data_IF_907691272686
#
_entry.id   IF_907691272686
#
_cell.length_a   1.000
_cell.length_b   1.000
_cell.length_c   1.000
_cell.angle_alpha   90.00
_cell.angle_beta   90.00
_cell.angle_gamma   90.00
#
_symmetry.space_group_name_H-M   'P 1'
#
loop_
_entity.id
_entity.type
_entity.pdbx_description
1 polymer ?
#
# COMPACT_ATOMS: atom_id res chain seq x y z
N UNK A 1 0.08 -14.55 22.34
CA UNK A 1 1.43 -14.64 21.37
C UNK A 1 1.37 -13.22 20.86
N UNK A 2 1.99 -12.64 21.25
CA UNK A 2 2.32 -10.88 20.32
C UNK A 2 3.49 -11.05 19.53
N UNK A 3 3.71 -11.13 18.44
CA UNK A 3 4.79 -10.76 17.74
C UNK A 3 4.76 -10.54 16.15
N UNK A 4 4.44 -9.52 15.84
CA UNK A 4 5.05 -8.97 14.32
C UNK A 4 4.18 -7.84 14.01
N UNK A 5 4.22 -6.99 15.02
CA UNK A 5 3.98 -5.42 14.19
C UNK A 5 4.78 -4.82 14.30
N UNK A 6 5.90 -5.01 15.22
CA UNK A 6 7.38 -4.29 15.71
C UNK A 6 8.08 -3.64 14.33
N UNK A 7 8.21 -4.92 13.46
CA UNK A 7 9.51 -4.84 12.56
C UNK A 7 8.93 -4.12 11.21
N UNK A 8 7.87 -4.55 11.11
CA UNK A 8 6.82 -3.39 9.89
C UNK A 8 7.43 -1.96 9.93
N UNK A 9 6.62 -1.95 10.85
CA UNK A 9 7.02 -0.67 11.49
C UNK A 9 7.84 0.69 11.56
N UNK A 10 8.98 -0.37 11.97
CA UNK A 10 10.66 0.14 12.08
C UNK A 10 10.92 0.47 10.18
N UNK A 11 10.52 -0.21 9.58
CA UNK A 11 10.79 -0.44 8.26
C UNK A 11 10.29 0.63 7.82
N UNK A 12 8.84 0.84 7.96
CA UNK A 12 8.31 1.70 7.02
C UNK A 12 8.86 3.43 7.93
N UNK A 13 8.59 3.61 9.04
CA UNK A 13 9.17 4.88 9.67
C UNK A 13 10.53 5.37 9.33
N UNK A 14 11.57 4.04 9.20
CA UNK A 14 13.04 4.64 8.96
C UNK A 14 12.65 5.29 7.28
N UNK A 15 11.94 4.70 6.41
CA UNK A 15 11.80 4.95 5.22
C UNK A 15 11.43 6.51 4.91
N UNK A 16 10.10 6.78 5.60
CA UNK A 16 9.46 7.83 5.63
C UNK A 16 10.39 9.36 6.61
N UNK A 17 10.97 8.81 7.42
CA UNK A 17 11.99 9.39 8.10
C UNK A 17 13.13 10.06 7.63
N UNK A 18 13.92 9.07 6.25
CA UNK A 18 14.75 9.28 5.60
C UNK A 18 14.42 10.40 4.73
N UNK A 19 13.28 10.28 3.82
CA UNK A 19 12.86 11.27 2.95
C UNK A 19 12.62 12.69 2.94
N UNK A 20 11.45 13.23 4.20
CA UNK A 20 11.07 13.96 4.44
C UNK A 20 10.89 14.89 5.68
N UNK A 21 12.11 14.16 6.59
CA UNK A 21 12.42 14.42 7.82
C UNK A 21 13.05 15.71 8.70
N UNK A 22 12.85 16.58 7.85
CA UNK A 22 13.78 17.90 8.15
C UNK A 22 12.38 19.02 8.45
N UNK A 23 11.30 18.80 8.18
CA UNK A 23 10.04 19.91 8.63
C UNK A 23 9.00 19.11 9.26
N UNK A 24 8.82 17.75 9.48
CA UNK A 24 7.32 17.28 9.86
C UNK A 24 7.63 16.44 11.28
N UNK A 25 8.51 16.29 11.50
CA UNK A 25 8.93 15.02 12.85
C UNK A 25 7.89 14.96 13.61
N UNK A 26 7.70 15.83 14.27
CA UNK A 26 6.53 15.73 15.42
C UNK A 26 5.25 15.87 15.21
N UNK A 27 4.79 15.64 14.35
CA UNK A 27 3.10 15.06 13.92
C UNK A 27 2.68 13.92 13.19
N UNK A 28 3.49 13.47 12.92
CA UNK A 28 3.23 12.20 11.84
C UNK A 28 2.53 10.99 12.50
N UNK A 29 1.55 10.70 13.31
CA UNK A 29 1.73 9.03 13.30
C UNK A 29 0.93 8.18 12.64
N UNK A 30 1.28 7.37 12.91
CA UNK A 30 0.79 6.43 11.87
C UNK A 30 -1.09 6.42 11.57
N UNK A 31 -1.86 6.54 12.62
CA UNK A 31 -3.29 7.01 11.96
C UNK A 31 -3.60 8.12 11.41
N UNK A 32 -2.74 9.17 11.17
CA UNK A 32 -2.66 10.13 10.24
C UNK A 32 -2.17 9.89 8.58
N UNK A 33 -1.98 8.89 8.65
CA UNK A 33 -1.65 7.91 6.94
C UNK A 33 -2.19 7.45 6.37
N UNK A 34 -2.44 7.35 5.30
CA UNK A 34 -3.82 7.17 4.17
C UNK A 34 -3.25 5.85 3.91
N UNK A 35 -3.58 5.19 3.60
CA UNK A 35 -2.79 3.18 2.87
C UNK A 35 -3.97 3.21 1.46
N UNK A 36 -3.10 3.21 0.90
CA UNK A 36 -4.33 2.41 -0.70
C UNK A 36 -3.94 1.17 -0.66
N UNK A 37 -4.90 0.19 -1.51
CA UNK A 37 -4.73 -1.11 -1.71
C UNK A 37 -5.01 -1.13 -3.21
N UNK A 38 -3.94 -2.02 -3.90
CA UNK A 38 -4.66 -2.34 -5.19
C UNK A 38 -4.62 -3.66 -5.36
N UNK A 39 -5.38 -4.34 -4.99
CA UNK A 39 -6.11 -5.83 -4.68
C UNK A 39 -6.78 -6.54 -3.35
N UNK A 40 -7.29 -6.76 -2.84
CA UNK A 40 -7.81 -7.27 -1.42
C UNK A 40 -8.00 -8.87 -1.60
N UNK A 41 -7.28 -9.36 -2.53
CA UNK A 41 -6.73 -11.09 -2.00
C UNK A 41 -6.13 -11.50 -0.94
N UNK A 42 -5.90 -12.48 -0.50
CA UNK A 42 -5.29 -13.22 0.52
C UNK A 42 -4.27 -12.46 1.38
N UNK A 43 -3.17 -11.55 0.73
CA UNK A 43 -2.40 -11.15 1.24
C UNK A 43 -2.87 -9.69 1.51
N UNK A 44 -3.03 -8.91 0.47
CA UNK A 44 -3.62 -7.42 0.92
C UNK A 44 -4.98 -7.26 2.01
N UNK A 45 -5.55 -8.80 1.41
CA UNK A 45 -6.71 -8.35 3.10
C UNK A 45 -6.17 -8.93 4.07
N UNK A 46 -4.95 -9.52 4.72
CA UNK A 46 -4.69 -9.23 5.74
C UNK A 46 -4.09 -8.39 6.33
N UNK A 47 -3.06 -7.77 5.06
CA UNK A 47 -2.52 -6.79 6.05
C UNK A 47 -3.41 -5.44 6.18
N UNK A 48 -4.56 -5.36 5.30
CA UNK A 48 -5.65 -4.36 5.68
C UNK A 48 -6.26 -4.71 6.88
N UNK A 49 -6.26 -5.33 7.18
CA UNK A 49 -6.95 -6.16 8.76
C UNK A 49 -6.23 -5.77 9.74
N UNK A 50 -4.70 -6.27 9.35
CA UNK A 50 -3.84 -6.09 10.64
C UNK A 50 -3.46 -4.56 10.77
N UNK A 51 -3.61 -3.73 9.78
CA UNK A 51 -3.43 -1.88 10.01
C UNK A 51 -4.78 -1.92 10.54
N UNK A 52 -5.96 -1.77 10.07
CA UNK A 52 -7.03 -1.31 10.86
C UNK A 52 -6.79 -1.85 12.37
N UNK A 53 -6.74 -2.93 12.81
CA UNK A 53 -6.56 -3.57 14.08
C UNK A 53 -5.42 -2.51 14.32
N UNK A 54 -4.31 -2.44 14.32
CA UNK A 54 -3.01 -1.83 14.58
C UNK A 54 -3.35 -0.39 15.09
N UNK A 55 -3.89 0.64 14.04
CA UNK A 55 -4.43 1.62 13.41
C UNK A 55 -5.69 1.81 13.32
N UNK A 56 -6.93 1.70 14.66
CA UNK A 56 -8.77 1.96 14.15
C UNK A 56 -8.77 3.61 13.10
N UNK A 57 -8.02 4.81 13.60
CA UNK A 57 -8.55 5.74 13.10
C UNK A 57 -7.91 5.88 11.69
N UNK A 58 -6.77 4.87 10.98
CA UNK A 58 -6.02 5.02 9.90
C UNK A 58 -7.07 5.15 9.05
N UNK A 59 -6.50 5.94 7.38
CA UNK A 59 -7.58 6.38 6.46
C UNK A 59 -7.27 4.59 5.36
N UNK A 60 -7.94 3.95 5.69
CA UNK A 60 -7.89 2.89 4.68
C UNK A 60 -8.45 3.13 2.63
N UNK A 61 -7.99 3.08 2.01
CA UNK A 61 -8.54 2.76 0.81
C UNK A 61 -8.26 1.88 -0.27
N UNK A 62 -9.16 0.73 -1.05
CA UNK A 62 -8.86 0.26 -2.12
C UNK A 62 -9.55 -0.19 -3.34
N UNK A 63 -9.07 -0.75 -4.10
CA UNK A 63 -9.24 -1.28 -5.29
C UNK A 63 -9.15 -2.85 -5.50
N UNK A 64 -9.92 -3.18 -6.04
CA UNK A 64 -10.33 -4.58 -6.57
C UNK A 64 -11.11 -4.73 -7.55
N UNK A 65 -10.95 -5.80 -8.46
CA UNK A 65 -11.67 -6.30 -9.91
C UNK A 65 -12.93 -7.07 -9.18
N UNK A 66 -13.14 -8.06 -7.97
CA UNK A 66 -13.97 -8.42 -7.65
C UNK A 66 -15.14 -7.13 -6.61
N UNK A 67 -16.07 -7.07 -6.74
CA UNK A 67 -17.12 -6.22 -6.21
C UNK A 67 -17.19 -6.59 -5.24
N UNK A 68 -17.41 -8.07 -5.03
CA UNK A 68 -17.71 -8.75 -3.64
C UNK A 68 -16.72 -8.45 -2.41
N UNK A 69 -15.60 -8.63 -3.06
CA UNK A 69 -14.66 -8.49 -1.74
C UNK A 69 -14.45 -6.84 -1.39
N UNK A 70 -14.78 -5.97 -2.64
CA UNK A 70 -15.02 -4.85 -1.70
C UNK A 70 -16.41 -4.53 -0.92
N UNK A 71 -17.29 -4.99 -1.28
CA UNK A 71 -18.35 -4.56 -0.12
C UNK A 71 -18.24 -4.96 1.42
N UNK A 72 -17.78 -6.38 1.01
CA UNK A 72 -17.01 -6.91 1.68
C UNK A 72 -16.08 -6.64 3.68
N UNK A 73 -15.23 -5.95 2.37
CA UNK A 73 -14.20 -4.99 2.96
C UNK A 73 -14.71 -3.69 3.60
N UNK A 74 -15.48 -3.29 3.26
CA UNK A 74 -15.98 -2.15 3.42
C UNK A 74 -17.00 -2.50 4.59
N UNK A 75 -18.11 -3.59 4.74
CA UNK A 75 -19.00 -4.06 5.39
C UNK A 75 -18.04 -4.36 6.81
N UNK A 76 -17.30 -5.18 7.20
CA UNK A 76 -16.22 -5.51 7.87
C UNK A 76 -15.47 -4.06 8.33
N UNK A 77 -15.76 -2.90 7.94
CA UNK A 77 -14.73 -1.60 8.48
C UNK A 77 -13.47 -1.56 8.27
N UNK A 78 -12.98 -3.18 7.64
CA UNK A 78 -11.53 -2.78 7.17
C UNK A 78 -10.76 -1.94 6.46
N UNK A 79 -11.95 -1.76 5.14
CA UNK A 79 -11.32 0.13 4.14
C UNK A 79 -12.61 0.85 4.71
N UNK A 80 -12.32 2.18 4.72
CA UNK A 80 -13.03 3.40 4.47
C UNK A 80 -14.13 3.40 3.13
N UNK A 81 -13.08 3.35 2.08
CA UNK A 81 -13.71 3.62 0.42
C UNK A 81 -13.20 2.33 -0.03
N UNK A 82 -14.21 1.62 -0.68
CA UNK A 82 -13.47 0.80 -2.15
C UNK A 82 -13.75 1.31 -3.07
N UNK A 83 -13.19 1.09 -4.23
CA UNK A 83 -13.59 1.44 -5.94
C UNK A 83 -13.25 0.77 -6.92
N UNK A 84 -13.89 -0.09 -7.88
CA UNK A 84 -14.27 -0.51 -8.79
C UNK A 84 -12.55 -0.32 -9.97
N UNK A 85 -12.39 1.00 -9.20
CA UNK A 85 -11.01 1.52 -10.84
C UNK A 85 -10.24 2.26 -9.97
N UNK A 86 -8.85 2.40 -10.62
CA UNK A 86 -7.66 3.05 -10.37
C UNK A 86 -7.74 4.64 -11.03
N UNK A 87 -8.19 5.49 -9.78
CA UNK A 87 -8.14 6.98 -10.27
C UNK A 87 -7.57 7.74 -9.09
N UNK A 88 -8.35 9.33 -9.59
CA UNK A 88 -7.11 10.09 -8.76
C UNK A 88 -7.44 10.40 -7.13
N UNK A 89 -8.37 9.40 -6.41
CA UNK A 89 -8.26 8.64 -5.32
C UNK A 89 -7.22 8.35 -4.49
N UNK A 90 -6.47 7.57 -5.23
CA UNK A 90 -4.84 6.91 -4.61
C UNK A 90 -3.87 7.95 -4.92
N UNK A 91 -4.26 9.03 -5.17
CA UNK A 91 -3.19 10.35 -5.41
C UNK A 91 -2.82 11.06 -4.14
N UNK A 92 -3.84 10.40 -2.88
CA UNK A 92 -4.10 11.14 -1.68
C UNK A 92 -3.54 10.17 -0.97
N UNK A 93 -2.90 9.09 -1.42
CA UNK A 93 -2.32 8.00 0.04
C UNK A 93 -1.00 8.51 -0.06
N UNK A 94 -0.29 8.55 1.36
CA UNK A 94 0.83 8.07 1.46
C UNK A 94 1.66 7.08 1.18
N UNK A 95 1.00 6.02 1.29
CA UNK A 95 1.66 4.54 1.04
C UNK A 95 0.61 3.83 0.14
N UNK A 96 1.24 2.86 -0.53
CA UNK A 96 0.26 2.35 -1.42
C UNK A 96 0.85 0.73 -1.63
N UNK A 97 0.07 -0.33 -1.45
CA UNK A 97 0.33 -1.42 -1.28
C UNK A 97 -0.01 -2.32 -2.67
N UNK A 98 0.69 -3.31 -3.59
CA UNK A 98 0.26 -3.44 -4.56
C UNK A 98 0.25 -4.98 -4.52
N UNK A 99 -1.08 -5.62 -4.19
CA UNK A 99 -1.43 -6.75 -3.70
C UNK A 99 -2.24 -7.57 -4.92
N UNK A 100 -2.13 -7.14 -6.18
CA UNK A 100 -2.93 -7.76 -7.15
C UNK A 100 -1.88 -8.85 -7.69
N UNK A 101 -2.12 -9.88 -8.36
CA UNK A 101 -1.07 -10.82 -9.23
C UNK A 101 -0.21 -9.79 -9.91
N UNK A 102 0.97 -10.37 -10.11
CA UNK A 102 2.17 -9.88 -10.90
C UNK A 102 1.88 -9.60 -11.94
N UNK A 103 1.13 -10.53 -12.77
CA UNK A 103 1.18 -10.34 -14.01
C UNK A 103 -0.07 -8.96 -14.60
N UNK A 104 -0.48 -8.46 -13.37
CA UNK A 104 -1.16 -7.07 -13.51
C UNK A 104 -0.84 -5.98 -12.98
N UNK A 105 0.12 -6.25 -11.94
CA UNK A 105 0.58 -4.79 -11.25
C UNK A 105 1.54 -4.09 -12.13
N UNK A 106 1.40 -4.64 -13.27
CA UNK A 106 2.36 -3.62 -14.19
C UNK A 106 1.33 -2.62 -14.94
N UNK A 107 -0.29 -3.09 -15.51
CA UNK A 107 -1.11 -2.56 -15.63
C UNK A 107 -1.67 -1.41 -14.17
N UNK A 108 -1.38 -2.24 -13.35
CA UNK A 108 -2.26 -1.18 -12.41
C UNK A 108 -1.45 0.03 -11.90
N UNK A 109 0.24 -0.32 -11.93
CA UNK A 109 1.31 0.63 -12.00
C UNK A 109 1.47 1.83 -13.16
N UNK A 110 1.25 1.46 -14.18
CA UNK A 110 0.91 2.65 -15.32
C UNK A 110 -0.04 3.41 -14.80
N UNK A 111 -1.39 2.98 -14.26
CA UNK A 111 -2.77 3.68 -14.46
C UNK A 111 -2.58 3.95 -13.18
N UNK A 112 -1.78 4.01 -12.03
CA UNK A 112 -1.26 4.06 -10.72
C UNK A 112 -0.58 5.75 -11.11
N UNK A 113 0.39 5.40 -11.67
CA UNK A 113 1.55 6.44 -12.22
C UNK A 113 1.22 7.56 -12.21
N UNK A 114 -0.03 8.22 -13.14
CA UNK A 114 -0.65 9.47 -13.89
C UNK A 114 -1.36 9.98 -12.33
N UNK A 115 -1.58 9.75 -11.20
CA UNK A 115 -2.12 9.86 -9.92
C UNK A 115 -1.07 9.96 -8.95
N UNK A 116 -0.29 9.55 -8.65
CA UNK A 116 0.60 9.25 -7.54
C UNK A 116 1.37 11.01 -7.60
N UNK A 117 1.55 11.19 -5.84
CA UNK A 117 2.11 12.16 -5.43
C UNK A 117 3.83 11.78 -5.28
N UNK A 118 4.83 12.58 -5.84
CA UNK A 118 6.06 12.25 -5.33
C UNK A 118 6.36 11.77 -4.11
N UNK A 119 5.85 12.02 -3.09
CA UNK A 119 6.09 11.70 -2.13
C UNK A 119 5.53 10.62 -1.66
N UNK A 120 4.51 9.69 -2.52
CA UNK A 120 3.85 8.20 -2.26
C UNK A 120 4.77 7.32 -1.93
N UNK A 121 4.35 6.89 -0.95
CA UNK A 121 5.37 5.12 -0.77
C UNK A 121 4.63 3.58 -2.07
N UNK A 122 5.44 3.15 -2.70
CA UNK A 122 4.99 2.07 -3.15
C UNK A 122 5.38 0.97 -2.42
N UNK A 123 4.79 -0.17 -2.11
CA UNK A 123 5.46 -1.38 -1.95
C UNK A 123 4.68 -2.52 -2.32
N UNK A 124 5.22 -3.29 -2.95
CA UNK A 124 4.89 -4.78 -3.66
C UNK A 124 5.04 -6.23 -2.60
N UNK A 125 3.81 -6.17 -2.87
CA UNK A 125 3.95 -8.12 -1.81
C UNK A 125 4.52 -8.85 -3.23
N UNK A 126 4.69 -9.31 -4.35
CA UNK A 126 5.11 -9.99 -5.31
C UNK A 126 6.46 -10.92 -5.02
N UNK A 127 6.01 -12.19 -5.55
CA UNK A 127 7.61 -13.11 -4.84
C UNK A 127 8.42 -12.86 -6.42
N UNK A 128 8.16 -12.79 -7.28
CA UNK A 128 8.88 -12.46 -8.39
C UNK A 128 9.07 -10.82 -8.48
N UNK A 129 10.37 -10.40 -8.65
CA UNK A 129 11.18 -9.20 -8.67
C UNK A 129 11.27 -8.57 -9.85
N UNK A 130 11.92 -9.45 -11.10
CA UNK A 130 12.80 -9.61 -11.67
C UNK A 130 12.64 -8.59 -13.28
N UNK A 131 11.26 -8.61 -13.31
CA UNK A 131 10.13 -8.03 -14.52
C UNK A 131 9.78 -7.14 -13.78
N UNK A 132 8.90 -7.09 -12.69
CA UNK A 132 8.71 -6.07 -11.98
C UNK A 132 9.72 -4.45 -12.05
N UNK A 133 11.01 -4.99 -11.66
CA UNK A 133 11.93 -4.14 -11.09
C UNK A 133 12.31 -3.14 -12.61
N UNK A 134 11.84 -4.13 -13.63
CA UNK A 134 12.43 -3.25 -15.24
C UNK A 134 11.53 -2.13 -15.41
N UNK A 135 10.12 -2.69 -15.15
CA UNK A 135 8.86 -1.76 -15.21
C UNK A 135 8.37 -0.46 -14.59
N UNK A 136 9.29 -0.80 -13.30
CA UNK A 136 9.41 0.58 -11.81
C UNK A 136 10.65 0.79 -12.77
N UNK A 137 11.56 1.00 -13.01
CA UNK A 137 12.35 1.97 -13.92
C UNK A 137 12.48 2.11 -14.85
N UNK A 138 11.57 1.79 -15.91
CA UNK A 138 10.93 2.34 -17.06
C UNK A 138 9.87 3.26 -16.44
N UNK A 139 9.09 3.20 -15.30
CA UNK A 139 8.08 4.11 -15.37
C UNK A 139 8.82 5.39 -14.20
N UNK A 140 10.29 5.57 -14.03
CA UNK A 140 11.23 6.21 -13.29
C UNK A 140 10.41 6.20 -12.16
N UNK A 141 9.69 4.94 -11.70
CA UNK A 141 9.06 5.42 -10.00
C UNK A 141 10.44 4.49 -9.06
N UNK A 142 11.56 4.37 -9.34
CA UNK A 142 12.71 3.69 -8.50
C UNK A 142 13.04 4.46 -7.40
N UNK A 143 12.63 5.23 -6.59
CA UNK A 143 12.71 6.27 -5.91
C UNK A 143 11.39 6.15 -4.52
N UNK A 144 10.75 5.59 -5.15
CA UNK A 144 8.70 5.55 -4.52
C UNK A 144 8.90 4.01 -4.12
N UNK A 145 9.47 3.39 -4.60
CA UNK A 145 9.18 1.78 -4.27
C UNK A 145 10.24 0.79 -3.14
N UNK A 146 9.52 0.12 -2.74
CA UNK A 146 10.28 -0.46 -1.66
C UNK A 146 9.81 -1.76 -2.22
N UNK A 147 10.70 -3.03 -2.38
CA UNK A 147 9.79 -4.52 -2.55
C UNK A 147 9.32 -4.79 -0.88
N UNK A 148 8.66 -5.59 -1.44
CA UNK A 148 8.54 -6.68 0.15
C UNK A 148 7.86 -7.57 -0.61
N UNK A 149 8.13 -8.66 0.54
CA UNK A 149 8.13 -10.21 0.40
C UNK A 149 7.89 -11.00 1.88
N UNK A 150 6.18 -10.70 2.07
CA UNK A 150 5.74 -11.44 3.32
C UNK A 150 6.34 -12.89 3.11
N UNK A 151 7.10 -13.37 3.95
CA UNK A 151 7.16 -14.64 4.18
C UNK A 151 6.51 -15.49 5.37
N UNK A 152 5.71 -16.24 5.30
CA UNK A 152 5.01 -17.06 6.56
C UNK A 152 5.83 -18.47 6.28
N UNK A 153 6.25 -18.56 7.80
CA UNK A 153 6.89 -20.11 7.45
C UNK A 153 6.63 -20.38 9.41
#
# INVERSE_FOLDING_TARGET
>A
MLCTGYKFDFVLLKWYSYNRIWLRRDMVTMENITCGFIGLGLIGGSIAKALRAAYPKMRIIAYDRDKATLKLSEADGVVNDSFPYIGSQFGTCDIIFLCAPVSNNDENLLELKQYLSPDTLLTDVGSVKTDSHEHIKAAGLEWQVIGGHPMAG
#
